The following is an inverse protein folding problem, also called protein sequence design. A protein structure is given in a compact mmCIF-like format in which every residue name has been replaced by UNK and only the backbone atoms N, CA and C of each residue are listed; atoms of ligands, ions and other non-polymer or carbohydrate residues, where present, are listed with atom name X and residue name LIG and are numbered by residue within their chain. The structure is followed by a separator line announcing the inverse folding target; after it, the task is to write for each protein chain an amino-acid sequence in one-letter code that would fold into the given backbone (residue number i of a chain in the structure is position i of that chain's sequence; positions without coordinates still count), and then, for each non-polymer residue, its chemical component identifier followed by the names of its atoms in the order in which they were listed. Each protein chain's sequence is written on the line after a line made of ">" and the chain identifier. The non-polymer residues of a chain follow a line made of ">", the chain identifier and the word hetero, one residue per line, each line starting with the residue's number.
data_IF_611046624700
#
_entry.id   IF_611046624700
#
_cell.length_a   1.000
_cell.length_b   1.000
_cell.length_c   1.000
_cell.angle_alpha   90.00
_cell.angle_beta   90.00
_cell.angle_gamma   90.00
#
_symmetry.space_group_name_H-M   'P 1'
#
loop_
_entity.id
_entity.type
_entity.pdbx_description
1 polymer ?
#
# COMPACT_ATOMS: atom_id res chain seq x y z
N UNK A 1 -4.82 7.41 10.73
CA UNK A 1 -3.93 7.86 9.99
C UNK A 1 -4.70 9.02 8.62
N UNK A 2 -4.24 10.02 8.85
CA UNK A 2 -5.37 10.82 7.86
C UNK A 2 -4.95 10.42 6.41
N UNK A 3 -3.87 10.17 6.68
CA UNK A 3 -3.04 10.14 4.77
C UNK A 3 -3.86 8.86 4.44
N UNK A 4 -3.36 7.93 5.00
CA UNK A 4 -3.78 6.78 4.35
C UNK A 4 -5.32 6.80 4.29
N UNK A 5 -5.92 7.04 4.91
CA UNK A 5 -7.89 7.25 4.83
C UNK A 5 -7.62 8.03 3.72
N UNK A 6 -7.15 9.00 3.02
CA UNK A 6 -7.34 10.10 1.94
C UNK A 6 -7.06 9.30 0.62
N UNK A 7 -6.23 8.38 0.91
CA UNK A 7 -5.40 7.63 -0.51
C UNK A 7 -6.49 6.61 -0.80
N UNK A 8 -7.21 5.87 0.42
CA UNK A 8 -8.43 5.09 0.22
C UNK A 8 -9.37 5.43 -0.24
N UNK A 9 -9.99 6.50 0.42
CA UNK A 9 -10.95 7.46 -0.29
C UNK A 9 -11.21 7.69 -1.25
N UNK A 10 -10.36 7.82 -2.36
CA UNK A 10 -9.67 8.49 -3.67
C UNK A 10 -9.65 7.65 -4.20
N UNK A 11 -9.26 6.53 -3.85
CA UNK A 11 -8.35 5.14 -4.60
C UNK A 11 -7.48 4.96 -5.67
N UNK A 12 -6.38 6.03 -4.78
CA UNK A 12 -5.17 6.63 -5.45
C UNK A 12 -3.92 5.55 -5.37
N UNK A 13 -3.36 5.42 -6.85
CA UNK A 13 -2.57 4.68 -6.92
C UNK A 13 -1.62 4.94 -6.07
N UNK A 14 -0.44 3.83 -5.47
CA UNK A 14 0.35 4.16 -4.93
C UNK A 14 1.30 3.17 -5.18
N UNK A 15 3.01 3.36 -5.11
CA UNK A 15 3.92 2.56 -5.37
C UNK A 15 4.72 2.44 -3.66
N UNK A 16 4.56 0.92 -3.06
CA UNK A 16 5.04 0.57 -1.91
C UNK A 16 6.46 0.25 -2.28
N UNK A 17 7.26 0.92 -1.35
CA UNK A 17 9.01 -0.25 -1.67
C UNK A 17 9.25 -0.72 0.18
N UNK A 18 9.34 -1.72 -0.02
CA UNK A 18 9.52 -2.69 0.72
C UNK A 18 10.87 -2.91 1.56
N UNK A 19 11.48 -3.17 2.46
CA UNK A 19 12.56 -3.38 3.04
C UNK A 19 13.82 -4.00 2.91
N UNK A 20 13.21 -4.97 1.95
CA UNK A 20 14.11 -6.14 0.86
C UNK A 20 14.48 -5.41 -0.82
N UNK A 21 13.52 -4.19 -1.12
CA UNK A 21 14.04 -3.43 -2.10
C UNK A 21 13.07 -3.71 -3.22
N UNK A 22 12.20 -4.69 -2.69
CA UNK A 22 11.03 -4.80 -4.00
C UNK A 22 10.65 -3.88 -3.92
N UNK A 23 9.29 -3.53 -5.43
CA UNK A 23 8.72 -2.20 -5.00
C UNK A 23 7.22 -2.89 -5.72
N UNK A 24 6.24 -2.81 -4.99
CA UNK A 24 4.68 -3.11 -5.62
C UNK A 24 3.77 -2.08 -5.69
N UNK A 25 3.14 -1.77 -6.46
CA UNK A 25 2.00 -0.61 -7.37
C UNK A 25 0.31 -1.64 -6.83
N UNK A 26 -0.24 -0.52 -6.65
CA UNK A 26 -1.74 -0.96 -6.38
C UNK A 26 -2.36 0.48 -5.16
N UNK A 27 -3.37 0.22 -5.46
CA UNK A 27 -4.82 0.69 -4.88
C UNK A 27 -4.42 0.27 -3.39
N UNK A 28 -4.43 1.06 -2.06
CA UNK A 28 -4.84 0.92 -0.65
C UNK A 28 -5.87 0.34 -0.32
N UNK A 29 -6.92 -0.64 -0.27
CA UNK A 29 -8.28 -1.08 0.02
C UNK A 29 -8.60 -0.97 1.58
N UNK A 30 -7.60 -1.11 2.69
CA UNK A 30 -7.74 -1.32 3.95
C UNK A 30 -6.36 -0.89 4.34
N UNK A 31 -6.29 -0.77 5.70
CA UNK A 31 -5.68 -0.79 6.41
C UNK A 31 -6.08 -0.80 8.04
N UNK A 32 -4.87 -1.11 8.51
CA UNK A 32 -4.85 -1.43 10.34
C UNK A 32 -3.63 -1.03 11.08
N UNK A 33 -3.31 -1.39 12.21
CA UNK A 33 -2.47 -0.92 13.36
C UNK A 33 -0.96 -1.75 12.59
N UNK A 34 -1.36 -3.09 11.78
CA UNK A 34 -0.55 -3.79 11.25
C UNK A 34 0.30 -3.99 9.96
N UNK A 35 -1.29 -4.04 9.19
CA UNK A 35 -1.56 -4.31 7.81
C UNK A 35 -1.94 -3.76 6.71
N UNK A 36 -1.49 -3.38 5.60
CA UNK A 36 -2.14 -2.55 4.57
C UNK A 36 -2.48 -3.59 3.46
N UNK A 37 -3.87 -3.48 3.09
CA UNK A 37 -3.88 -4.36 2.28
C UNK A 37 -4.25 -3.56 0.44
N UNK A 38 -3.10 -4.08 -0.28
CA UNK A 38 -3.26 -3.50 -1.67
C UNK A 38 -3.71 -4.40 -2.46
N UNK A 39 -4.44 -3.75 -3.51
CA UNK A 39 -5.31 -4.00 -4.65
C UNK A 39 -4.33 -3.88 -6.04
N UNK A 40 -3.91 -5.10 -6.40
CA UNK A 40 -3.07 -4.84 -7.85
C UNK A 40 -3.86 -5.51 -9.17
N UNK A 41 -3.15 -4.50 -9.91
CA UNK A 41 -4.19 -4.32 -11.37
C UNK A 41 -3.74 -5.68 -12.31
N UNK A 42 -2.61 -6.26 -11.99
CA UNK A 42 -1.66 -7.25 -12.76
C UNK A 42 -1.12 -8.58 -11.84
N UNK A 43 -1.99 -8.46 -10.53
CA UNK A 43 -1.49 -9.68 -10.04
C UNK A 43 -1.97 -9.67 -8.56
N UNK A 44 -1.95 -11.13 -7.44
CA UNK A 44 -3.18 -11.46 -6.33
C UNK A 44 -2.98 -10.23 -5.57
N UNK A 45 -4.01 -9.57 -4.93
CA UNK A 45 -4.13 -8.78 -3.78
C UNK A 45 -2.91 -9.34 -2.72
N UNK A 46 -2.57 -8.14 -2.27
CA UNK A 46 -1.37 -8.40 -1.05
C UNK A 46 -1.85 -8.01 0.47
N UNK A 47 -1.38 -8.72 1.37
CA UNK A 47 -1.51 -8.31 2.96
C UNK A 47 0.19 -7.80 2.78
N UNK A 48 0.25 -6.73 3.19
CA UNK A 48 1.71 -5.84 3.96
C UNK A 48 2.13 -5.68 4.93
N UNK A 49 2.49 -6.35 5.88
CA UNK A 49 2.86 -5.69 6.98
C UNK A 49 3.74 -4.25 7.39
N UNK A 50 2.95 -2.90 7.30
CA UNK A 50 3.70 -1.79 7.99
C UNK A 50 4.88 -1.50 7.93
N UNK A 51 5.16 -2.65 8.94
CA UNK A 51 7.00 -2.78 9.79
C UNK A 51 7.88 -3.35 8.49
N UNK A 52 7.46 -3.65 7.38
CA UNK A 52 8.48 -4.34 6.18
C UNK A 52 8.56 -3.13 5.00
N UNK A 53 7.65 -1.75 5.38
CA UNK A 53 7.37 -0.64 4.41
C UNK A 53 8.60 -0.15 4.34
N UNK A 54 9.44 0.20 3.59
CA UNK A 54 10.60 1.16 3.60
C UNK A 54 9.53 2.97 3.59
N UNK A 55 8.83 2.55 2.78
CA UNK A 55 8.12 3.93 2.19
C UNK A 55 7.58 4.09 0.97
N UNK A 56 6.43 4.90 1.02
CA UNK A 56 4.97 4.64 -0.01
C UNK A 56 4.96 5.85 -0.26
N UNK A 57 4.91 6.12 -1.80
CA UNK A 57 4.53 7.42 -2.54
C UNK A 57 3.35 7.26 -3.55
N UNK A 58 2.36 8.28 -3.74
CA UNK A 58 1.39 8.61 -4.48
C UNK A 58 2.43 8.34 -5.73
N UNK A 59 1.47 7.81 -6.89
CA UNK A 59 2.24 7.70 -8.11
C UNK A 59 1.77 8.83 -8.67
#
# INVERSE_FOLDING_TARGET
>A
MRYLKRLIEEARPVRVKMLDGEEVRGVIEYYDQSFIRLTRADGPNLFIFKHDIKYLVED
#
